data_IF_009598519650
#
_entry.id   IF_009598519650
#
_cell.length_a   1.000
_cell.length_b   1.000
_cell.length_c   1.000
_cell.angle_alpha   90.00
_cell.angle_beta   90.00
_cell.angle_gamma   90.00
#
_symmetry.space_group_name_H-M   'P 1'
#
loop_
_entity.id
_entity.type
_entity.pdbx_description
1 polymer ?
#
# COMPACT_ATOMS: atom_id res chain seq x y z
N UNK A 1 17.07 -14.39 4.61
CA UNK A 1 15.96 -15.47 4.79
C UNK A 1 14.87 -14.69 4.38
N UNK A 2 14.41 -13.98 3.17
CA UNK A 2 13.41 -13.24 2.89
C UNK A 2 12.45 -13.74 1.46
N UNK A 3 13.15 -15.11 0.95
CA UNK A 3 12.45 -15.83 -0.25
C UNK A 3 11.47 -16.69 0.25
N UNK A 4 11.39 -16.47 1.65
CA UNK A 4 10.60 -17.86 2.25
C UNK A 4 9.29 -17.09 2.30
N UNK A 5 8.82 -15.57 2.37
CA UNK A 5 7.50 -15.24 2.32
C UNK A 5 6.71 -15.11 1.31
N UNK A 6 7.05 -15.22 0.50
CA UNK A 6 6.49 -15.36 -1.30
C UNK A 6 5.80 -16.78 -1.44
N UNK A 7 6.37 -17.83 -0.70
CA UNK A 7 5.88 -19.01 -1.18
C UNK A 7 4.45 -19.48 -1.29
N UNK A 8 3.65 -18.48 -0.15
CA UNK A 8 2.31 -18.86 0.19
C UNK A 8 1.37 -17.83 -0.85
N UNK A 9 1.64 -17.26 -1.45
CA UNK A 9 0.60 -16.48 -2.50
C UNK A 9 0.27 -15.22 -1.73
N UNK A 10 0.17 -14.83 -1.00
CA UNK A 10 -0.24 -13.54 -0.44
C UNK A 10 0.61 -13.07 0.98
N UNK A 11 0.90 -11.64 1.16
CA UNK A 11 1.43 -11.26 2.33
C UNK A 11 0.23 -11.90 3.85
N UNK A 12 1.04 -11.63 4.83
CA UNK A 12 0.66 -12.07 5.65
C UNK A 12 -0.12 -10.10 6.65
N UNK A 13 -0.63 -10.71 7.62
CA UNK A 13 -1.55 -9.51 8.18
C UNK A 13 -0.51 -8.62 8.93
N UNK A 14 0.11 -9.06 9.21
CA UNK A 14 1.60 -7.91 10.14
C UNK A 14 2.05 -7.36 8.98
N UNK A 15 2.45 -7.66 7.92
CA UNK A 15 2.97 -7.51 6.44
C UNK A 15 2.50 -6.43 5.79
N UNK A 16 0.93 -6.79 5.84
CA UNK A 16 -0.37 -5.40 5.35
C UNK A 16 -0.51 -4.32 6.46
N UNK A 17 -0.48 -4.38 7.39
CA UNK A 17 -0.11 -3.55 8.48
C UNK A 17 1.08 -2.66 8.04
N UNK A 18 2.07 -2.91 7.95
CA UNK A 18 3.18 -2.46 7.98
C UNK A 18 3.40 -1.71 6.56
N UNK A 19 2.74 -2.16 5.75
CA UNK A 19 2.15 -1.14 4.41
C UNK A 19 1.52 -0.24 4.88
N UNK A 20 0.26 -0.63 5.17
CA UNK A 20 -0.21 0.79 5.88
C UNK A 20 0.01 1.65 6.58
N UNK A 21 0.65 1.49 7.66
CA UNK A 21 1.57 2.10 8.68
C UNK A 21 2.63 3.35 7.79
N UNK A 22 3.32 2.14 7.36
CA UNK A 22 4.60 3.64 6.63
C UNK A 22 3.81 4.11 5.23
N UNK A 23 2.71 3.88 4.78
CA UNK A 23 2.14 4.82 3.78
C UNK A 23 1.69 5.90 4.63
N UNK A 24 0.65 6.02 5.50
CA UNK A 24 0.31 6.40 6.21
C UNK A 24 1.40 7.40 6.67
N UNK A 25 2.30 7.00 7.58
CA UNK A 25 3.78 7.86 7.64
C UNK A 25 4.30 8.58 6.80
N UNK A 26 4.22 8.42 5.89
CA UNK A 26 4.93 8.98 4.27
C UNK A 26 3.95 9.81 3.67
N UNK A 27 2.34 9.36 3.48
CA UNK A 27 1.19 10.90 3.07
C UNK A 27 1.16 11.57 4.34
N UNK A 28 1.37 11.46 5.59
CA UNK A 28 1.62 12.01 5.95
C UNK A 28 2.53 13.15 6.39
N UNK A 29 3.70 12.88 5.79
CA UNK A 29 4.71 13.75 5.32
C UNK A 29 4.26 15.18 4.56
N UNK A 30 4.57 16.54 5.07
CA UNK A 30 4.31 17.28 4.54
C UNK A 30 4.72 17.40 3.43
N UNK A 31 6.13 16.84 2.74
CA UNK A 31 6.23 16.68 0.86
C UNK A 31 5.82 15.95 0.24
N UNK A 32 5.43 15.18 0.82
CA UNK A 32 4.37 14.18 0.15
C UNK A 32 3.13 14.34 -0.02
N UNK A 33 2.47 15.01 1.48
CA UNK A 33 0.90 15.85 1.23
C UNK A 33 1.18 16.64 0.07
N UNK A 34 1.92 17.73 -0.01
CA UNK A 34 2.01 18.64 -1.24
C UNK A 34 2.21 18.11 -2.48
N UNK A 35 2.63 17.43 -2.98
CA UNK A 35 3.46 17.00 -3.61
C UNK A 35 1.79 16.00 -4.58
N UNK A 36 1.12 15.24 -3.40
CA UNK A 36 -0.08 14.59 -3.83
C UNK A 36 -1.02 15.76 -4.06
N UNK A 37 -1.26 17.16 -3.52
CA UNK A 37 -2.03 17.66 -3.96
C UNK A 37 -2.09 18.51 -5.16
N UNK A 38 -0.62 18.73 -4.90
CA UNK A 38 -0.28 19.90 -6.24
C UNK A 38 -0.59 18.39 -7.66
N UNK A 39 -0.17 17.68 -7.45
CA UNK A 39 -0.86 16.36 -8.78
C UNK A 39 -1.72 16.36 -8.68
N UNK A 40 -3.25 16.21 -7.83
CA UNK A 40 -4.50 16.06 -7.77
C UNK A 40 -5.16 17.19 -8.57
N UNK A 41 -4.73 18.51 -8.12
CA UNK A 41 -4.65 19.71 -8.31
C UNK A 41 -4.42 19.40 -10.51
N UNK A 42 -3.24 19.14 -10.54
CA UNK A 42 -3.18 18.96 -12.18
C UNK A 42 -3.90 18.06 -12.69
N UNK A 43 -3.73 16.47 -12.33
CA UNK A 43 -4.43 15.95 -13.06
C UNK A 43 -4.17 14.40 -12.19
N UNK A 44 -5.53 13.37 -12.24
CA UNK A 44 -5.97 12.91 -11.45
C UNK A 44 -5.16 11.41 -11.62
N UNK A 45 -4.55 11.37 -13.01
CA UNK A 45 -3.78 10.56 -13.09
C UNK A 45 -1.75 10.10 -12.72
N UNK A 46 -1.63 11.51 -12.35
CA UNK A 46 -0.40 12.14 -11.73
C UNK A 46 -0.48 11.88 -10.53
N UNK A 47 -1.57 12.18 -9.75
CA UNK A 47 -1.46 11.56 -8.20
C UNK A 47 -1.77 10.30 -7.70
N UNK A 48 -2.25 9.49 -9.02
CA UNK A 48 -2.28 8.26 -8.91
C UNK A 48 -1.39 7.62 -8.97
N UNK A 49 -0.29 8.07 -9.82
CA UNK A 49 1.28 7.22 -10.56
C UNK A 49 2.22 8.11 -8.84
N UNK A 50 2.11 9.09 -8.13
CA UNK A 50 2.42 8.94 -7.33
C UNK A 50 2.59 8.58 -6.25
N UNK A 51 1.39 7.97 -5.95
CA UNK A 51 0.91 7.05 -4.48
C UNK A 51 1.24 5.22 -5.24
N UNK A 52 1.13 5.26 -6.77
CA UNK A 52 1.33 3.71 -7.00
C UNK A 52 3.11 4.10 -6.47
N UNK A 53 3.91 4.83 -7.32
CA UNK A 53 5.55 4.71 -6.60
C UNK A 53 6.07 4.43 -5.30
N UNK A 54 5.17 5.44 -4.46
CA UNK A 54 4.86 5.38 -2.88
C UNK A 54 4.88 3.75 -2.63
N UNK A 55 3.59 3.50 -2.68
CA UNK A 55 3.42 1.95 -2.56
C UNK A 55 4.68 1.18 -2.67
N UNK A 56 5.23 1.13 -4.56
CA UNK A 56 6.41 0.56 -5.04
C UNK A 56 7.58 0.37 -3.97
N UNK A 57 7.57 1.56 -3.28
CA UNK A 57 8.90 2.13 -2.47
C UNK A 57 9.18 1.68 -1.28
N UNK A 58 7.70 1.06 -0.70
CA UNK A 58 7.51 0.85 0.41
C UNK A 58 7.16 -1.10 0.50
N UNK A 59 6.79 -1.42 -0.96
CA UNK A 59 7.43 -2.16 -1.29
C UNK A 59 8.53 -3.21 -1.35
N UNK A 60 9.95 -2.48 -2.47
CA UNK A 60 11.14 -2.39 -1.90
C UNK A 60 11.57 -2.39 -0.82
N UNK A 61 11.48 -1.42 -0.15
CA UNK A 61 12.12 -1.46 1.47
C UNK A 61 11.77 -2.79 2.08
N UNK A 62 10.53 -3.17 1.99
CA UNK A 62 10.14 -4.38 3.07
C UNK A 62 10.61 -5.76 1.91
N UNK A 63 11.10 -5.69 0.57
CA UNK A 63 12.12 -7.03 0.47
C UNK A 63 10.74 -7.65 -0.69
N UNK A 64 9.58 -6.86 -0.90
CA UNK A 64 8.53 -7.36 -1.44
C UNK A 64 8.49 -7.17 -3.29
N UNK A 65 8.15 -7.88 -3.50
CA UNK A 65 7.71 -7.68 -5.05
C UNK A 65 6.75 -6.44 -5.71
N UNK A 66 6.88 -5.42 -5.94
CA UNK A 66 5.71 -4.13 -5.75
C UNK A 66 4.94 -4.81 -6.81
N UNK A 67 5.15 -5.07 -7.86
CA UNK A 67 3.73 -6.35 -8.34
C UNK A 67 3.27 -7.37 -7.77
N UNK A 68 3.76 -8.41 -7.33
CA UNK A 68 3.00 -8.79 -6.22
C UNK A 68 2.53 -8.01 -5.01
N UNK A 69 3.21 -6.60 -4.28
CA UNK A 69 1.93 -6.14 -3.26
C UNK A 69 1.13 -5.63 -3.76
N UNK A 70 1.07 -5.15 -5.04
CA UNK A 70 -0.33 -4.38 -6.01
C UNK A 70 -1.28 -5.60 -5.82
N UNK A 71 -1.05 -6.98 -6.07
CA UNK A 71 -1.69 -8.21 -6.54
C UNK A 71 -2.39 -8.21 -5.32
N UNK A 72 -1.78 -8.55 -3.78
CA UNK A 72 -1.93 -8.73 -2.98
C UNK A 72 -2.92 -7.84 -1.96
N UNK A 73 -2.74 -6.35 -2.16
CA UNK A 73 -3.54 -5.65 -2.21
C UNK A 73 -5.13 -5.82 -2.77
N UNK A 74 -5.55 -5.84 -3.87
CA UNK A 74 -6.51 -6.18 -5.03
C UNK A 74 -6.97 -7.88 -4.31
N UNK A 75 -6.19 -8.54 -3.51
CA UNK A 75 -6.50 -9.69 -2.77
C UNK A 75 -7.49 -9.46 -1.24
N UNK A 76 -6.92 -8.70 -0.96
CA UNK A 76 -7.05 -8.43 0.54
C UNK A 76 -8.97 -8.81 0.90
N UNK A 77 -9.30 -7.65 0.14
CA UNK A 77 -10.88 -7.82 0.77
C UNK A 77 -11.54 -9.39 0.24
N UNK A 78 -10.76 -10.27 -0.29
CA UNK A 78 -10.93 -11.52 -0.51
C UNK A 78 -10.58 -12.62 0.05
N UNK A 79 -9.14 -12.48 0.72
CA UNK A 79 -8.05 -13.71 1.26
C UNK A 79 -8.63 -13.08 2.75
N UNK A 80 -8.69 -11.79 3.10
CA UNK A 80 -9.22 -11.37 4.76
C UNK A 80 -10.88 -11.04 4.65
N UNK A 81 -11.71 -11.59 4.25
CA UNK A 81 -12.96 -10.64 3.98
C UNK A 81 -13.41 -11.09 5.75
N UNK A 82 -13.12 -12.27 6.44
CA UNK A 82 -13.91 -12.28 7.50
C UNK A 82 -12.68 -11.37 8.27
N UNK A 83 -11.83 -11.02 8.36
CA UNK A 83 -10.99 -9.76 9.35
C UNK A 83 -11.05 -8.49 8.82
N UNK A 84 -12.36 -8.37 9.47
CA UNK A 84 -12.89 -6.97 9.45
C UNK A 84 -12.24 -5.72 9.67
N UNK A 85 -10.83 -6.05 10.76
CA UNK A 85 -10.37 -4.77 11.00
C UNK A 85 -9.32 -4.47 10.02
N UNK A 86 -8.54 -5.54 9.50
CA UNK A 86 -8.07 -5.44 8.12
C UNK A 86 -8.70 -4.98 7.02
N UNK A 87 -9.59 -5.05 6.70
CA UNK A 87 -10.60 -4.60 5.34
C UNK A 87 -10.39 -3.18 5.96
N UNK A 88 -11.29 -2.94 6.91
CA UNK A 88 -11.32 -1.35 7.50
C UNK A 88 -10.16 -0.51 7.26
N UNK A 89 -9.03 -1.12 7.67
CA UNK A 89 -7.41 -0.36 7.94
C UNK A 89 -7.25 -0.38 6.36
N UNK A 90 -7.75 -1.37 5.71
CA UNK A 90 -7.39 -1.19 3.56
C UNK A 90 -8.31 -0.23 3.25
N UNK A 91 -9.25 -0.43 3.50
CA UNK A 91 -10.30 1.27 2.95
C UNK A 91 -10.10 2.22 3.37
N UNK A 92 -9.39 2.75 4.50
CA UNK A 92 -8.99 3.77 5.29
C UNK A 92 -7.75 3.99 4.33
N UNK A 93 -6.68 3.16 4.16
CA UNK A 93 -5.76 2.98 3.38
C UNK A 93 -5.93 3.51 1.39
N UNK A 94 -7.28 3.13 1.36
CA UNK A 94 -7.81 3.84 -0.08
C UNK A 94 -8.10 4.70 -0.27
N UNK A 95 -8.65 5.29 0.94
CA UNK A 95 -9.81 6.61 0.78
C UNK A 95 -8.56 7.60 0.78
N UNK A 96 -7.38 7.78 1.26
CA UNK A 96 -6.38 8.63 1.31
C UNK A 96 -6.22 9.19 0.34
#
# INVERSE_FOLDING_TARGET
MAAELQSTGMMSREQLLQVFDRFNFLTSQPDVKKRIADAVHNDKQEAVAMTTAIQEEIFLEMGIDPSFGIACLGQITTVYENDRDLVIQFYKFLAK
#
